data_IF_867759202128
#
_entry.id   IF_867759202128
#
_cell.length_a   1.000
_cell.length_b   1.000
_cell.length_c   1.000
_cell.angle_alpha   90.00
_cell.angle_beta   90.00
_cell.angle_gamma   90.00
#
_symmetry.space_group_name_H-M   'P 1'
#
loop_
_entity.id
_entity.type
_entity.pdbx_description
1 polymer ?
#
# COMPACT_ATOMS: atom_id res chain seq x y z
N UNK A 1 8.95 -1.77 16.34
CA UNK A 1 8.87 -3.14 16.15
C UNK A 1 9.74 -3.61 15.06
N UNK A 2 10.47 -4.36 15.29
CA UNK A 2 11.47 -5.20 14.37
C UNK A 2 10.40 -5.92 13.00
N UNK A 3 9.58 -7.04 13.75
CA UNK A 3 8.26 -7.40 13.13
C UNK A 3 7.89 -6.46 11.65
N UNK A 4 6.97 -5.33 12.15
CA UNK A 4 6.46 -4.26 11.53
C UNK A 4 7.22 -3.64 10.44
N UNK A 5 8.77 -3.59 10.73
CA UNK A 5 9.61 -2.25 10.10
C UNK A 5 9.91 -3.03 9.03
N UNK A 6 10.14 -4.59 9.27
CA UNK A 6 10.84 -5.63 8.41
C UNK A 6 10.23 -6.65 7.30
N UNK A 7 8.69 -6.79 8.16
CA UNK A 7 8.06 -7.50 7.29
C UNK A 7 6.89 -6.65 6.96
N UNK A 8 5.72 -6.09 7.75
CA UNK A 8 4.61 -5.58 7.28
C UNK A 8 5.03 -4.41 6.39
N UNK A 9 5.80 -3.64 6.70
CA UNK A 9 6.08 -2.61 6.27
C UNK A 9 7.05 -2.36 5.15
N UNK A 10 7.92 -3.60 4.60
CA UNK A 10 8.82 -4.32 4.24
C UNK A 10 8.11 -3.28 2.18
N UNK A 11 9.07 -2.67 1.47
CA UNK A 11 8.30 -1.98 0.46
C UNK A 11 7.95 -2.40 -0.52
N UNK A 12 8.42 -3.96 -0.99
CA UNK A 12 8.06 -5.00 -1.63
C UNK A 12 6.25 -4.57 -1.82
N UNK A 13 5.82 -4.97 -0.11
CA UNK A 13 4.59 -5.60 0.15
C UNK A 13 3.74 -3.96 0.13
N UNK A 14 4.47 -3.06 0.40
CA UNK A 14 3.43 -1.49 0.34
C UNK A 14 3.40 -1.53 -1.16
N UNK A 15 4.63 -2.16 -2.30
CA UNK A 15 3.86 -1.77 -4.00
C UNK A 15 2.94 -2.52 -4.07
N UNK A 16 3.14 -4.19 -3.79
CA UNK A 16 1.75 -5.02 -4.02
C UNK A 16 0.89 -4.88 -3.67
N UNK A 17 0.62 -4.60 -2.37
CA UNK A 17 -0.54 -4.07 -1.71
C UNK A 17 -1.69 -2.52 -2.17
N UNK A 18 -0.39 -1.96 -3.13
CA UNK A 18 -1.07 -0.73 -4.14
C UNK A 18 -1.38 -1.06 -5.34
N UNK A 19 -0.67 -2.14 -5.80
CA UNK A 19 -1.31 -2.43 -7.24
C UNK A 19 -2.22 -3.37 -7.12
N UNK A 20 -2.57 -3.89 -6.11
CA UNK A 20 -4.15 -4.71 -5.21
C UNK A 20 -5.26 -3.88 -5.70
N UNK A 21 -5.20 -2.91 -4.72
CA UNK A 21 -5.82 -1.84 -4.53
C UNK A 21 -6.34 -1.24 -5.84
N UNK A 22 -5.09 -0.94 -6.44
CA UNK A 22 -5.44 0.15 -8.34
C UNK A 22 -6.15 -1.24 -8.67
N UNK A 23 -5.80 -2.55 -8.92
CA UNK A 23 -6.76 -3.85 -9.93
C UNK A 23 -7.85 -3.17 -9.34
N UNK A 24 -8.32 -3.77 -7.92
CA UNK A 24 -10.16 -3.78 -7.55
C UNK A 24 -10.24 -2.39 -7.66
N UNK A 25 -9.79 -0.98 -7.85
CA UNK A 25 -10.30 -0.13 -8.41
C UNK A 25 -10.43 0.01 -9.21
N UNK A 26 -9.80 -0.33 -10.74
CA UNK A 26 -10.12 -0.63 -11.94
C UNK A 26 -11.00 -1.73 -12.48
N UNK A 27 -11.14 -2.72 -11.62
CA UNK A 27 -12.38 -3.41 -11.73
C UNK A 27 -13.80 -3.19 -11.51
N UNK A 28 -13.58 -1.93 -10.35
CA UNK A 28 -15.11 -1.40 -9.89
C UNK A 28 -15.12 -0.30 -10.67
N UNK A 29 -14.49 0.32 -11.47
CA UNK A 29 -15.55 1.35 -12.39
C UNK A 29 -15.55 0.40 -13.68
N UNK A 30 -15.13 -0.89 -14.16
CA UNK A 30 -15.87 -1.20 -15.37
C UNK A 30 -17.14 -2.01 -15.15
N UNK A 31 -17.79 -1.72 -16.28
CA UNK A 31 -18.99 -1.60 -16.20
C UNK A 31 -19.18 -3.32 -16.24
N UNK A 32 -20.40 -4.43 -15.46
CA UNK A 32 -20.26 -5.40 -14.99
C UNK A 32 -20.53 -6.47 -16.29
N UNK A 33 -20.49 -6.18 -17.61
CA UNK A 33 -20.60 -6.61 -18.95
C UNK A 33 -19.61 -6.89 -19.40
N UNK A 34 -18.49 -5.83 -18.68
CA UNK A 34 -17.26 -5.51 -19.63
C UNK A 34 -16.07 -6.07 -18.99
N UNK A 35 -15.95 -6.48 -18.09
CA UNK A 35 -15.24 -7.52 -16.92
C UNK A 35 -15.67 -8.86 -16.23
N UNK A 36 -15.44 -9.76 -16.81
CA UNK A 36 -15.51 -11.14 -16.30
C UNK A 36 -15.24 -10.96 -14.91
N UNK A 37 -15.97 -11.53 -14.57
CA UNK A 37 -16.35 -11.82 -12.76
C UNK A 37 -17.30 -12.94 -12.41
N UNK A 38 -17.31 -14.08 -11.71
CA UNK A 38 -18.03 -14.86 -11.44
C UNK A 38 -18.63 -14.16 -9.94
N UNK A 39 -20.19 -15.03 -9.90
CA UNK A 39 -21.32 -14.45 -9.01
C UNK A 39 -20.63 -13.71 -7.83
N UNK A 40 -19.57 -14.56 -7.42
CA UNK A 40 -19.03 -13.83 -5.81
C UNK A 40 -18.25 -12.80 -6.26
N UNK A 41 -17.42 -13.01 -7.14
CA UNK A 41 -16.69 -11.75 -7.61
C UNK A 41 -17.55 -10.23 -7.69
N UNK A 42 -18.54 -10.61 -8.75
CA UNK A 42 -18.98 -9.60 -9.04
C UNK A 42 -19.79 -8.64 -8.12
N UNK A 43 -20.66 -9.51 -6.97
CA UNK A 43 -21.13 -9.14 -6.06
C UNK A 43 -20.29 -8.51 -5.20
N UNK A 44 -18.44 -8.73 -4.62
CA UNK A 44 -17.37 -8.05 -4.34
C UNK A 44 -16.79 -6.92 -5.00
N UNK A 45 -17.19 -6.72 -6.29
CA UNK A 45 -16.98 -5.43 -7.35
C UNK A 45 -17.80 -4.68 -7.27
N UNK A 46 -19.42 -4.61 -7.16
CA UNK A 46 -19.99 -4.18 -8.16
C UNK A 46 -21.49 -3.69 -7.03
N UNK A 47 -21.29 -4.77 -5.83
CA UNK A 47 -22.85 -4.82 -4.96
C UNK A 47 -21.90 -5.24 -3.19
N UNK A 48 -21.22 -4.37 -2.74
CA UNK A 48 -20.23 -4.52 -1.46
C UNK A 48 -21.34 -4.56 -0.40
N UNK A 49 -22.69 -3.58 -0.39
CA UNK A 49 -23.38 -3.70 0.50
C UNK A 49 -24.50 -4.39 0.84
N UNK A 50 -24.88 -4.89 -0.16
CA UNK A 50 -25.86 -6.36 0.23
C UNK A 50 -25.02 -7.39 -0.05
N UNK A 51 -23.74 -7.37 0.71
CA UNK A 51 -22.79 -8.73 0.41
C UNK A 51 -23.97 -9.27 1.94
N UNK A 52 -24.61 -10.97 1.37
CA UNK A 52 -24.35 -12.23 2.99
C UNK A 52 -23.33 -12.75 3.09
N UNK A 53 -23.32 -13.37 4.32
CA UNK A 53 -21.92 -13.78 4.87
C UNK A 53 -21.14 -15.27 4.23
N UNK A 54 -21.92 -15.80 3.16
CA UNK A 54 -22.12 -16.91 2.40
C UNK A 54 -21.12 -16.47 1.54
N UNK A 55 -21.36 -15.61 0.80
CA UNK A 55 -20.63 -14.99 -0.49
C UNK A 55 -19.22 -13.93 -0.10
N UNK A 56 -19.96 -13.46 1.27
CA UNK A 56 -18.35 -13.03 2.09
C UNK A 56 -17.05 -13.88 2.06
N UNK A 57 -17.64 -15.37 2.48
CA UNK A 57 -16.89 -16.26 2.88
C UNK A 57 -16.53 -17.38 1.49
N UNK A 58 -17.08 -17.35 0.43
CA UNK A 58 -16.76 -17.90 -0.66
C UNK A 58 -15.51 -17.23 -1.74
N UNK A 59 -15.35 -16.28 -1.30
CA UNK A 59 -14.22 -15.47 -2.09
C UNK A 59 -12.70 -15.47 -0.89
N UNK A 60 -11.44 -16.50 -1.38
CA UNK A 60 -10.11 -16.69 -1.32
C UNK A 60 -9.45 -16.27 -1.95
N UNK A 61 -8.00 -16.50 -1.70
CA UNK A 61 -6.99 -15.95 -2.90
C UNK A 61 -6.91 -16.84 -3.86
N UNK A 62 -8.03 -18.12 -3.86
CA UNK A 62 -7.45 -18.72 -5.18
C UNK A 62 -8.51 -18.16 -6.53
N UNK A 63 -9.77 -17.90 -5.85
CA UNK A 63 -10.91 -17.47 -6.46
C UNK A 63 -10.21 -15.78 -7.05
N UNK A 64 -9.55 -14.93 -5.89
CA UNK A 64 -8.96 -13.70 -6.39
C UNK A 64 -7.94 -13.67 -7.78
N UNK A 65 -7.32 -14.96 -7.21
CA UNK A 65 -5.91 -15.56 -8.08
C UNK A 65 -6.60 -15.97 -9.22
N UNK A 66 -7.40 -16.20 -9.72
CA UNK A 66 -8.06 -17.02 -10.84
C UNK A 66 -8.48 -15.57 -11.63
N UNK A 67 -9.52 -14.83 -10.87
CA UNK A 67 -9.73 -13.38 -11.46
C UNK A 67 -8.59 -12.60 -12.17
N UNK A 68 -7.13 -12.34 -11.19
CA UNK A 68 -6.42 -11.51 -11.44
C UNK A 68 -5.80 -12.54 -12.90
N UNK A 69 -5.76 -13.66 -12.98
CA UNK A 69 -5.23 -14.43 -14.37
C UNK A 69 -6.12 -13.97 -15.39
N UNK A 70 -7.63 -13.87 -15.22
CA UNK A 70 -8.54 -13.67 -16.13
C UNK A 70 -8.29 -12.36 -16.77
N UNK A 71 -8.25 -11.78 -16.08
CA UNK A 71 -8.06 -9.89 -16.16
C UNK A 71 -6.73 -9.91 -16.86
N UNK A 72 -5.85 -10.56 -16.14
CA UNK A 72 -4.42 -9.97 -17.42
C UNK A 72 -4.78 -10.43 -18.58
N UNK A 73 -5.58 -11.49 -19.33
CA UNK A 73 -5.25 -12.08 -20.47
C UNK A 73 -6.72 -11.37 -21.05
N UNK A 74 -7.82 -11.08 -20.45
CA UNK A 74 -9.01 -10.36 -21.11
C UNK A 74 -9.76 -9.33 -20.83
N UNK A 75 -9.34 -8.45 -19.27
CA UNK A 75 -9.20 -7.38 -18.98
C UNK A 75 -9.10 -5.64 -20.01
N UNK A 76 -9.66 -4.89 -19.55
CA UNK A 76 -9.57 -3.77 -20.24
C UNK A 76 -7.87 -3.68 -20.30
N UNK A 77 -7.14 -3.06 -20.91
CA UNK A 77 -5.96 -2.69 -21.14
C UNK A 77 -5.42 -2.40 -19.79
N UNK A 78 -6.10 -0.90 -18.78
CA UNK A 78 -5.67 -0.59 -17.76
C UNK A 78 -5.40 -1.66 -17.01
N UNK A 79 -6.22 -2.67 -16.54
CA UNK A 79 -6.29 -3.77 -15.60
C UNK A 79 -5.37 -4.94 -16.10
N UNK A 80 -5.29 -4.91 -17.50
CA UNK A 80 -4.11 -6.33 -17.89
C UNK A 80 -3.01 -6.01 -17.35
N UNK A 81 -2.63 -4.75 -17.39
CA UNK A 81 -1.17 -4.41 -16.98
C UNK A 81 -1.04 -3.86 -15.47
N UNK A 82 -1.92 -3.63 -14.81
CA UNK A 82 -1.92 -3.75 -13.10
C UNK A 82 -1.93 -5.23 -13.02
N UNK A 83 -2.59 -6.36 -13.13
CA UNK A 83 -2.54 -8.10 -13.22
C UNK A 83 -1.01 -8.16 -13.31
N UNK A 84 -0.71 -7.85 -14.54
CA UNK A 84 0.55 -8.69 -15.38
C UNK A 84 1.79 -8.06 -14.37
N UNK A 85 1.90 -6.70 -13.90
CA UNK A 85 2.56 -6.12 -12.92
C UNK A 85 2.67 -7.22 -11.40
N UNK A 86 1.39 -7.14 -10.64
CA UNK A 86 1.15 -7.85 -9.93
C UNK A 86 1.62 -9.22 -9.94
N UNK A 87 1.13 -10.25 -10.36
CA UNK A 87 1.52 -11.61 -10.92
C UNK A 87 2.74 -11.53 -11.29
N UNK A 88 3.74 -11.06 -12.58
CA UNK A 88 4.55 -11.36 -12.55
C UNK A 88 6.12 -10.68 -12.18
N UNK A 89 5.92 -10.34 -10.72
CA UNK A 89 6.54 -9.45 -9.98
C UNK A 89 7.17 -8.70 -10.48
N UNK A 90 6.45 -7.84 -11.68
CA UNK A 90 7.34 -6.80 -12.11
C UNK A 90 6.67 -5.38 -11.40
N UNK A 91 7.15 -5.34 -10.15
CA UNK A 91 6.86 -4.37 -9.11
C UNK A 91 7.76 -2.78 -9.89
N UNK A 92 6.76 -1.75 -9.04
CA UNK A 92 7.22 -0.40 -9.22
C UNK A 92 8.05 -0.15 -8.18
N UNK A 93 9.03 0.43 -8.53
CA UNK A 93 9.84 1.44 -7.42
C UNK A 93 9.02 1.90 -6.62
N UNK A 94 9.67 1.81 -5.02
CA UNK A 94 9.31 2.71 -3.87
C UNK A 94 10.69 3.36 -3.25
N UNK A 95 10.51 4.96 -3.40
CA UNK A 95 11.48 5.71 -3.22
C UNK A 95 10.82 6.44 -1.69
N UNK A 96 11.67 6.38 -0.96
CA UNK A 96 11.21 7.07 0.28
C UNK A 96 11.26 8.71 0.58
N UNK A 97 10.09 8.81 1.30
CA UNK A 97 9.87 10.30 1.00
C UNK A 97 9.40 11.17 2.26
N UNK A 98 10.27 10.29 3.63
CA UNK A 98 9.79 10.32 4.77
C UNK A 98 10.13 11.68 5.49
N UNK A 99 11.14 12.12 4.80
CA UNK A 99 12.23 13.75 4.94
C UNK A 99 11.77 14.75 4.81
N UNK A 100 10.13 14.65 3.73
CA UNK A 100 9.80 15.61 2.90
C UNK A 100 8.71 16.00 3.47
N UNK A 101 8.15 17.28 3.71
CA UNK A 101 7.02 17.40 4.00
C UNK A 101 6.16 17.51 3.15
N UNK A 102 4.56 17.83 3.53
CA UNK A 102 3.59 16.70 2.90
C UNK A 102 3.44 17.84 1.28
N UNK A 103 3.99 18.98 0.81
CA UNK A 103 3.76 20.39 -0.18
C UNK A 103 4.79 19.30 -1.02
N UNK A 104 6.22 19.12 -0.69
CA UNK A 104 6.66 18.70 -1.13
C UNK A 104 6.64 16.63 -1.54
N UNK A 105 6.34 16.00 -0.69
CA UNK A 105 5.83 14.99 -1.53
C UNK A 105 4.64 14.73 -2.57
N UNK A 106 3.76 16.10 -2.21
CA UNK A 106 2.78 16.15 -3.66
C UNK A 106 3.51 16.35 -4.86
N UNK A 107 4.35 17.74 -4.67
CA UNK A 107 5.35 18.14 -5.80
C UNK A 107 6.25 16.70 -6.58
N UNK A 108 6.76 16.01 -5.78
CA UNK A 108 7.62 15.00 -5.91
C UNK A 108 6.39 13.62 -6.60
N UNK A 109 5.21 13.51 -6.22
CA UNK A 109 4.61 13.03 -6.94
C UNK A 109 3.57 13.51 -8.32
N UNK A 110 3.64 14.54 -8.67
CA UNK A 110 3.00 15.79 -10.02
C UNK A 110 4.51 15.36 -10.51
N UNK A 111 6.19 15.34 -10.47
CA UNK A 111 7.00 14.97 -11.15
C UNK A 111 6.91 13.42 -11.34
N UNK A 112 7.01 12.76 -10.73
CA UNK A 112 6.78 11.30 -11.24
C UNK A 112 6.00 11.02 -12.14
N UNK A 113 4.12 11.61 -11.82
CA UNK A 113 3.29 11.64 -13.05
C UNK A 113 4.10 12.30 -14.38
N UNK A 114 4.12 12.91 -14.66
CA UNK A 114 4.83 13.89 -15.63
C UNK A 114 6.13 13.37 -16.44
N UNK A 115 7.07 12.71 -15.31
CA UNK A 115 8.29 11.78 -15.80
C UNK A 115 7.49 10.64 -16.58
N UNK A 116 6.54 10.19 -15.88
CA UNK A 116 5.97 8.98 -16.52
C UNK A 116 5.62 9.18 -17.96
N UNK A 117 4.72 9.97 -17.64
CA UNK A 117 4.02 10.39 -19.00
C UNK A 117 4.58 10.61 -20.12
N UNK A 118 5.80 11.05 -19.69
CA UNK A 118 6.91 11.37 -20.85
C UNK A 118 7.86 10.51 -21.42
N UNK A 119 7.86 9.57 -20.89
CA UNK A 119 7.82 8.10 -20.66
C UNK A 119 6.92 7.24 -21.69
N UNK A 120 5.84 7.81 -21.87
CA UNK A 120 4.16 7.18 -22.46
C UNK A 120 3.89 5.86 -21.67
N UNK A 121 4.23 6.43 -20.17
CA UNK A 121 3.36 5.54 -19.40
C UNK A 121 2.04 5.89 -18.22
N UNK A 122 1.62 5.69 -18.47
CA UNK A 122 -0.37 6.18 -17.66
C UNK A 122 0.31 6.26 -16.14
N UNK A 123 0.18 7.58 -15.42
CA UNK A 123 0.22 7.71 -14.38
C UNK A 123 -0.40 7.28 -13.39
N UNK A 124 -1.48 7.21 -13.36
CA UNK A 124 -2.59 7.20 -12.88
C UNK A 124 -2.93 5.38 -12.77
N UNK A 125 -2.13 4.54 -13.29
CA UNK A 125 -1.50 2.88 -13.14
C UNK A 125 0.15 3.23 -12.37
N UNK A 126 0.81 3.73 -12.29
CA UNK A 126 2.31 3.49 -12.04
C UNK A 126 2.88 4.32 -10.87
N UNK A 127 2.44 5.44 -10.88
CA UNK A 127 2.43 6.51 -9.87
C UNK A 127 1.70 6.79 -8.50
N UNK A 128 2.24 6.55 -7.43
CA UNK A 128 1.27 6.75 -6.25
C UNK A 128 1.96 6.86 -5.09
N UNK A 129 1.28 8.44 -4.03
CA UNK A 129 2.17 8.19 -2.63
C UNK A 129 1.37 7.39 -1.46
N UNK A 130 1.97 6.60 -0.58
CA UNK A 130 1.91 6.19 0.12
C UNK A 130 2.13 6.37 1.57
N UNK A 131 1.24 6.78 2.56
CA UNK A 131 1.46 7.44 3.62
C UNK A 131 1.11 7.12 4.48
N UNK A 132 1.40 6.12 5.42
CA UNK A 132 1.39 5.51 6.74
C UNK A 132 1.97 5.81 8.12
N UNK A 133 1.11 6.24 9.43
CA UNK A 133 1.69 6.19 10.57
C UNK A 133 1.06 4.59 11.42
N UNK A 134 2.74 4.46 11.67
CA UNK A 134 2.43 2.89 12.47
C UNK A 134 3.04 3.31 13.79
N UNK A 135 2.45 2.70 14.86
CA UNK A 135 2.78 2.70 15.89
C UNK A 135 3.20 1.30 16.59
N UNK A 136 4.55 1.31 17.26
CA UNK A 136 4.80 -0.35 17.37
C UNK A 136 4.36 -0.92 18.73
N UNK A 137 4.11 0.03 19.47
CA UNK A 137 3.37 -0.50 20.42
C UNK A 137 2.17 0.48 21.03
N UNK A 138 0.81 -0.14 21.18
CA UNK A 138 -0.11 1.28 21.46
C UNK A 138 -0.45 1.12 22.76
N UNK A 139 -0.44 2.46 23.74
CA UNK A 139 0.04 2.22 25.39
C UNK A 139 -2.09 2.21 25.62
N UNK A 140 -3.22 1.96 24.81
CA UNK A 140 -4.62 1.71 24.92
C UNK A 140 -5.04 1.01 24.51
N UNK A 141 -6.08 -0.29 24.63
CA UNK A 141 -6.55 -0.73 25.67
C UNK A 141 -6.16 -2.37 26.05
N UNK A 142 -5.76 -2.36 27.70
CA UNK A 142 -5.01 -3.95 27.71
C UNK A 142 -3.95 -3.63 27.79
N UNK A 143 -2.80 -2.66 27.72
CA UNK A 143 -1.16 -2.65 27.94
C UNK A 143 -0.82 -3.40 29.02
N UNK A 144 0.87 -3.72 28.65
CA UNK A 144 1.34 -5.10 29.71
C UNK A 144 1.39 -3.90 31.07
N UNK A 145 1.08 -4.57 32.05
CA UNK A 145 1.35 -3.50 33.39
C UNK A 145 2.60 -4.48 33.82
N UNK A 146 3.31 -3.98 35.04
CA UNK A 146 4.60 -4.62 35.57
C UNK A 146 4.29 -4.75 37.61
N UNK A 147 3.83 -5.55 37.68
CA UNK A 147 3.98 -5.47 39.68
C UNK A 147 5.04 -5.31 39.91
N UNK A 148 5.50 -4.42 41.21
CA UNK A 148 6.69 -4.26 41.28
C UNK A 148 6.55 -4.98 42.81
N UNK A 149 5.25 -5.22 43.53
CA UNK A 149 5.51 -5.95 44.82
C UNK A 149 4.61 -4.74 45.80
N UNK A 150 4.00 -3.51 45.07
CA UNK A 150 3.19 -2.78 45.96
C UNK A 150 2.29 -2.16 44.96
N UNK A 151 2.70 -1.74 43.52
CA UNK A 151 1.71 -1.34 42.89
C UNK A 151 1.73 -2.14 41.05
N UNK A 152 0.88 -1.78 39.97
CA UNK A 152 0.83 -1.46 39.03
C UNK A 152 1.23 -0.98 38.13
N UNK A 153 2.11 -0.62 37.91
CA UNK A 153 2.76 0.38 36.79
C UNK A 153 2.90 -0.29 35.24
N UNK A 154 2.20 1.24 33.96
CA UNK A 154 2.27 0.51 32.38
C UNK A 154 3.91 0.28 32.58
N UNK A 155 3.83 -0.42 31.55
CA UNK A 155 5.30 -0.58 31.02
C UNK A 155 6.11 0.34 30.49
N UNK A 156 5.24 0.98 29.45
CA UNK A 156 6.13 1.87 28.84
C UNK A 156 6.38 2.95 29.58
N UNK A 157 5.78 3.74 31.15
CA UNK A 157 6.58 4.23 32.11
C UNK A 157 7.72 3.97 32.71
N UNK A 158 8.06 2.68 32.88
CA UNK A 158 9.11 2.01 33.75
C UNK A 158 10.36 1.42 32.72
N UNK A 159 9.86 1.35 31.20
CA UNK A 159 11.19 1.20 30.36
C UNK A 159 11.13 2.26 28.93
N UNK A 160 12.43 3.02 28.97
CA UNK A 160 12.72 4.04 28.00
C UNK A 160 12.32 2.89 26.41
N UNK A 161 12.98 2.00 26.53
CA UNK A 161 12.90 1.09 25.39
C UNK A 161 11.53 0.76 24.69
N UNK A 162 10.41 0.48 25.83
CA UNK A 162 8.98 0.44 25.31
C UNK A 162 8.37 1.75 24.79
N UNK A 163 8.80 2.69 25.90
CA UNK A 163 8.10 4.60 25.56
C UNK A 163 8.69 4.70 24.01
N UNK A 164 9.98 4.28 23.95
CA UNK A 164 10.25 4.82 22.16
C UNK A 164 9.52 3.84 21.25
N UNK A 165 9.16 2.67 21.54
CA UNK A 165 7.89 1.94 20.80
C UNK A 165 6.65 2.17 20.50
N UNK A 166 6.51 2.93 21.70
CA UNK A 166 4.97 3.78 21.76
C UNK A 166 5.24 5.27 21.02
N UNK A 167 6.36 5.75 20.37
CA UNK A 167 6.33 6.93 19.16
C UNK A 167 5.73 6.55 18.05
N UNK A 168 4.92 7.06 17.46
CA UNK A 168 4.38 6.79 15.71
C UNK A 168 5.60 6.96 14.79
N UNK A 169 5.79 5.91 14.47
CA UNK A 169 7.03 6.02 12.85
C UNK A 169 6.05 6.10 11.77
N UNK A 170 6.69 7.27 10.77
CA UNK A 170 5.69 7.79 9.69
C UNK A 170 6.69 7.10 8.80
N UNK A 171 5.76 6.67 7.71
CA UNK A 171 6.17 5.83 6.64
C UNK A 171 5.86 6.37 5.37
N UNK A 172 6.36 7.00 4.40
CA UNK A 172 6.16 7.95 3.24
C UNK A 172 7.07 7.21 2.23
N UNK A 173 6.17 6.73 0.92
CA UNK A 173 6.78 6.07 -0.05
C UNK A 173 6.42 6.47 -1.34
N UNK A 174 7.14 7.07 -2.14
CA UNK A 174 6.46 7.80 -3.67
C UNK A 174 6.67 6.31 -4.57
N UNK A 175 5.95 5.72 -5.29
CA UNK A 175 5.60 4.84 -5.54
C UNK A 175 6.00 5.04 -7.30
N UNK A 176 6.44 4.27 -8.43
CA UNK A 176 7.19 5.18 -9.93
C UNK A 176 7.84 4.22 -10.76
N UNK A 177 7.84 4.04 -11.99
CA UNK A 177 7.98 2.88 -12.78
C UNK A 177 9.40 3.28 -12.40
N UNK A 178 10.18 1.96 -13.31
CA UNK A 178 11.66 2.15 -12.98
C UNK A 178 12.64 3.10 -13.68
N UNK A 179 11.83 3.30 -14.90
CA UNK A 179 12.23 3.96 -16.19
C UNK A 179 12.42 5.71 -16.03
N UNK A 180 11.92 6.13 -14.84
CA UNK A 180 11.42 7.57 -14.20
C UNK A 180 12.61 7.41 -12.90
N UNK A 181 13.46 6.70 -12.50
CA UNK A 181 14.15 6.39 -11.48
C UNK A 181 15.12 7.77 -11.59
N UNK A 182 15.71 7.49 -12.07
CA UNK A 182 17.16 7.70 -12.23
C UNK A 182 16.91 9.58 -12.52
N UNK A 183 15.91 10.15 -13.48
CA UNK A 183 15.70 11.36 -13.63
C UNK A 183 14.59 11.82 -12.24
N UNK A 184 14.03 10.99 -11.86
CA UNK A 184 13.39 11.29 -10.57
C UNK A 184 13.92 11.54 -9.24
N UNK A 185 15.34 11.04 -9.12
CA UNK A 185 16.37 10.61 -7.99
C UNK A 185 17.34 12.13 -8.11
N UNK A 186 17.12 12.86 -9.54
CA UNK A 186 18.12 13.63 -9.40
C UNK A 186 17.10 14.99 -9.49
N UNK A 187 15.97 15.39 -9.30
CA UNK A 187 15.11 16.81 -9.22
C UNK A 187 14.83 16.59 -7.88
N UNK A 188 14.61 15.47 -7.33
CA UNK A 188 13.69 15.16 -5.54
C UNK A 188 14.74 16.22 -5.28
N UNK A 189 14.24 17.21 -4.30
CA UNK A 189 14.95 17.61 -2.59
C UNK A 189 15.82 16.80 -1.81
N UNK A 190 16.91 17.29 -1.55
CA UNK A 190 17.39 16.22 -0.72
C UNK A 190 17.11 15.99 0.62
N UNK A 191 16.72 15.07 1.05
CA UNK A 191 16.02 14.66 2.41
C UNK A 191 16.25 15.28 3.10
N UNK A 192 15.82 16.47 4.25
CA UNK A 192 16.42 17.28 5.37
C UNK A 192 17.00 15.94 6.61
N UNK A 193 17.97 15.50 7.35
CA UNK A 193 18.26 14.42 7.97
C UNK A 193 17.32 14.87 9.30
N UNK A 194 16.04 14.24 9.87
CA UNK A 194 15.31 14.56 10.79
C UNK A 194 16.08 14.36 12.03
N UNK A 195 16.02 15.80 12.33
CA UNK A 195 16.35 16.39 13.73
C UNK A 195 16.16 15.37 15.15
#
# INVERSE_FOLDING_TARGET
SLMYSTVYNHRLNIVANWLLQQIVRQARQSQPDALFADAVMARWLWDPDAMDSSTYLANDDLRTGYHLQRWREEGPAPLQELCRRLLDRDLLQATDVRGLDHTQRLEALAMAQRLSQAAGLDPDLCCGLRERRSTGYRPYVGGLRLWNGQDLQALEQVSPLVNSLSQPQELAWLLHPREVRDQLRQQLPAATPAA
#
